data_IF_850034489718
#
_entry.id   IF_850034489718
#
_cell.length_a   1.000
_cell.length_b   1.000
_cell.length_c   1.000
_cell.angle_alpha   90.00
_cell.angle_beta   90.00
_cell.angle_gamma   90.00
#
_symmetry.space_group_name_H-M   'P 1'
#
loop_
_entity.id
_entity.type
_entity.pdbx_description
1 polymer ?
#
# COMPACT_ATOMS: atom_id res chain seq x y z
N UNK A 1 -25.72 22.02 -28.86
CA UNK A 1 -25.30 21.14 -28.91
C UNK A 1 -24.69 21.18 -27.41
N UNK A 2 -24.51 20.19 -26.64
CA UNK A 2 -24.09 20.08 -24.96
C UNK A 2 -22.14 19.71 -25.93
N UNK A 3 -21.57 19.91 -25.15
CA UNK A 3 -20.13 19.92 -24.85
C UNK A 3 -19.91 18.39 -24.66
N UNK A 4 -19.19 17.67 -25.54
CA UNK A 4 -18.83 16.53 -24.90
C UNK A 4 -18.12 15.91 -23.73
N UNK A 5 -17.93 17.15 -23.16
CA UNK A 5 -17.31 17.13 -21.66
C UNK A 5 -18.24 17.44 -21.09
N UNK A 6 -19.53 17.39 -21.15
CA UNK A 6 -20.54 17.59 -20.07
C UNK A 6 -21.19 16.21 -20.33
N UNK A 7 -21.34 15.47 -21.80
CA UNK A 7 -21.72 13.99 -21.95
C UNK A 7 -21.09 13.15 -21.01
N UNK A 8 -20.03 13.42 -20.90
CA UNK A 8 -18.89 12.42 -19.99
C UNK A 8 -18.78 12.43 -18.74
N UNK A 9 -19.08 13.57 -18.65
CA UNK A 9 -18.95 13.87 -16.75
C UNK A 9 -20.45 13.45 -16.57
N UNK A 10 -21.66 13.59 -16.65
CA UNK A 10 -22.35 12.64 -16.82
C UNK A 10 -22.61 11.05 -16.66
N UNK A 11 -22.26 10.46 -17.65
CA UNK A 11 -21.70 9.23 -17.95
C UNK A 11 -20.66 8.89 -17.05
N UNK A 12 -19.62 8.92 -16.43
CA UNK A 12 -18.49 8.88 -15.85
C UNK A 12 -18.79 9.18 -14.63
N UNK A 13 -19.17 10.34 -14.34
CA UNK A 13 -20.41 10.75 -13.20
C UNK A 13 -20.77 9.98 -11.92
N UNK A 14 -21.84 9.03 -12.83
CA UNK A 14 -22.27 8.29 -12.50
C UNK A 14 -22.11 7.14 -12.14
N UNK A 15 -21.47 6.77 -12.76
CA UNK A 15 -20.33 4.91 -12.86
C UNK A 15 -20.18 5.71 -11.48
N UNK A 16 -19.00 6.64 -11.32
CA UNK A 16 -18.32 6.61 -9.88
C UNK A 16 -19.58 7.08 -8.27
N UNK A 17 -20.18 7.81 -8.44
CA UNK A 17 -21.31 7.98 -7.97
C UNK A 17 -21.55 6.64 -7.32
N UNK A 18 -21.83 5.77 -8.41
CA UNK A 18 -22.53 4.56 -7.44
C UNK A 18 -21.07 3.77 -6.81
N UNK A 19 -19.81 3.52 -7.30
CA UNK A 19 -18.91 3.20 -6.59
C UNK A 19 -18.32 3.80 -5.26
N UNK A 20 -19.05 5.13 -5.04
CA UNK A 20 -18.97 5.51 -4.10
C UNK A 20 -19.89 5.37 -2.92
N UNK A 21 -20.97 5.18 -3.37
CA UNK A 21 -22.34 4.36 -3.04
C UNK A 21 -21.68 3.46 -2.13
N UNK A 22 -21.51 2.30 -3.46
CA UNK A 22 -20.96 0.88 -2.55
C UNK A 22 -19.84 0.97 -1.45
N UNK A 23 -18.79 1.89 -2.22
CA UNK A 23 -18.15 2.08 -0.92
C UNK A 23 -18.41 2.46 0.41
N UNK A 24 -19.18 3.31 0.39
CA UNK A 24 -20.50 3.91 1.88
C UNK A 24 -20.86 2.66 2.25
N UNK A 25 -21.54 1.93 1.77
CA UNK A 25 -22.41 0.85 2.47
C UNK A 25 -21.44 0.04 2.91
N UNK A 26 -20.54 -0.44 2.08
CA UNK A 26 -19.49 -1.32 2.76
C UNK A 26 -18.93 -0.67 4.46
N UNK A 27 -18.17 0.41 3.79
CA UNK A 27 -17.72 0.86 5.47
C UNK A 27 -19.21 1.24 6.47
N UNK A 28 -20.40 1.08 6.18
CA UNK A 28 -21.33 1.38 7.14
C UNK A 28 -21.56 -0.22 7.38
N UNK A 29 -21.70 -1.10 6.54
CA UNK A 29 -21.81 -2.48 6.84
C UNK A 29 -21.01 -3.06 8.14
N UNK A 30 -19.84 -2.84 8.09
CA UNK A 30 -18.60 -2.75 9.01
C UNK A 30 -18.61 -2.16 11.01
N UNK A 31 -19.69 -0.56 10.94
CA UNK A 31 -20.02 0.30 11.57
C UNK A 31 -21.43 0.13 12.20
N UNK A 32 -22.12 -0.51 11.66
CA UNK A 32 -23.38 0.10 12.22
C UNK A 32 -24.04 -2.05 12.21
N UNK A 33 -24.17 -2.12 13.32
CA UNK A 33 -25.10 -3.47 13.34
C UNK A 33 -26.25 -4.55 12.53
N UNK A 34 -26.90 -3.67 12.40
CA UNK A 34 -28.34 -4.31 11.67
C UNK A 34 -27.51 -4.41 10.11
N UNK A 35 -26.85 -3.77 9.76
CA UNK A 35 -26.06 -4.30 7.80
C UNK A 35 -24.67 -5.24 8.72
N UNK A 36 -24.18 -4.94 9.46
CA UNK A 36 -23.16 -5.51 9.93
C UNK A 36 -23.63 -7.57 9.83
N UNK A 37 -24.74 -7.56 9.63
CA UNK A 37 -25.78 -9.19 10.45
C UNK A 37 -25.98 -9.77 8.57
N UNK A 38 -25.79 -8.25 7.82
CA UNK A 38 -26.10 -9.12 6.26
C UNK A 38 -25.00 -9.45 5.90
N UNK A 39 -23.97 -8.57 5.90
CA UNK A 39 -22.41 -8.47 5.21
C UNK A 39 -21.71 -9.24 6.33
N UNK A 40 -21.73 -9.82 7.11
CA UNK A 40 -20.89 -10.60 7.62
C UNK A 40 -21.14 -12.34 7.04
N UNK A 41 -22.26 -12.40 6.34
CA UNK A 41 -22.10 -13.97 4.95
C UNK A 41 -20.89 -13.66 4.11
N UNK A 42 -20.61 -12.65 3.54
CA UNK A 42 -19.57 -12.39 2.87
C UNK A 42 -18.50 -12.69 3.48
N UNK A 43 -17.94 -12.56 4.61
CA UNK A 43 -16.95 -12.96 5.15
C UNK A 43 -16.43 -14.29 5.48
N UNK A 44 -17.86 -14.86 5.43
CA UNK A 44 -17.85 -16.31 6.24
C UNK A 44 -17.77 -17.01 4.77
N UNK A 45 -17.76 -16.81 3.80
CA UNK A 45 -18.30 -17.48 2.22
C UNK A 45 -16.57 -18.21 2.12
N UNK A 46 -15.26 -17.54 2.52
CA UNK A 46 -14.22 -17.84 1.59
C UNK A 46 -13.30 -18.33 2.68
N UNK A 47 -12.43 -19.40 2.29
CA UNK A 47 -11.25 -19.81 2.83
C UNK A 47 -9.81 -18.64 2.61
N UNK A 48 -8.60 -18.71 2.88
CA UNK A 48 -7.63 -17.65 2.75
C UNK A 48 -7.28 -18.22 1.35
N UNK A 49 -7.44 -19.23 0.82
CA UNK A 49 -7.31 -19.67 -0.71
C UNK A 49 -8.33 -19.34 -1.63
N UNK A 50 -9.04 -18.66 -1.00
CA UNK A 50 -10.64 -17.94 -1.78
C UNK A 50 -11.19 -19.24 -2.37
N UNK A 51 -11.02 -20.32 -2.12
CA UNK A 51 -12.21 -21.47 -2.20
C UNK A 51 -13.15 -20.85 -1.28
N UNK A 52 -14.54 -21.45 -1.66
CA UNK A 52 -15.49 -21.19 -0.68
C UNK A 52 -15.82 -22.18 0.29
N UNK A 53 -16.51 -21.85 1.52
CA UNK A 53 -16.19 -23.01 2.65
C UNK A 53 -17.63 -23.77 2.35
N UNK A 54 -18.51 -23.59 1.56
CA UNK A 54 -19.49 -24.25 1.21
C UNK A 54 -20.74 -23.77 0.27
N UNK A 55 -20.74 -24.47 -1.20
CA UNK A 55 -21.84 -23.87 -1.91
C UNK A 55 -22.97 -23.69 -1.21
N UNK A 56 -23.79 -23.86 -0.85
CA UNK A 56 -24.93 -23.18 0.46
C UNK A 56 -24.46 -21.93 1.14
N UNK A 57 -23.55 -21.93 1.51
CA UNK A 57 -23.21 -20.19 1.98
C UNK A 57 -22.66 -19.27 0.86
N UNK A 58 -22.02 -20.27 0.33
CA UNK A 58 -21.68 -19.18 -1.07
C UNK A 58 -23.00 -18.58 -1.28
N UNK A 59 -24.01 -19.28 -2.12
CA UNK A 59 -25.44 -18.74 -2.52
C UNK A 59 -25.98 -18.55 -1.59
N UNK A 60 -26.03 -18.17 -0.17
CA UNK A 60 -26.66 -17.77 0.90
C UNK A 60 -26.05 -16.07 1.08
N UNK A 61 -24.71 -15.80 1.22
CA UNK A 61 -23.48 -14.46 0.98
C UNK A 61 -24.39 -13.56 -0.07
N UNK A 62 -24.72 -14.15 -1.51
CA UNK A 62 -25.42 -13.23 -2.43
C UNK A 62 -26.62 -12.42 -2.40
N UNK A 63 -27.34 -13.81 -1.41
CA UNK A 63 -28.75 -13.28 -1.12
C UNK A 63 -28.42 -11.87 0.21
N UNK A 64 -28.16 -12.32 1.10
CA UNK A 64 -27.82 -11.62 2.14
C UNK A 64 -27.12 -10.34 2.01
N UNK A 65 -26.07 -10.50 1.54
CA UNK A 65 -24.81 -9.25 1.30
C UNK A 65 -25.34 -8.47 -0.11
N UNK A 66 -25.17 -9.27 -1.50
CA UNK A 66 -24.59 -8.75 -2.61
C UNK A 66 -25.97 -8.31 -3.23
N UNK A 67 -27.40 -8.60 -2.33
CA UNK A 67 -28.42 -7.97 -3.20
C UNK A 67 -28.94 -7.03 -2.79
N UNK A 68 -29.11 -6.94 -1.08
CA UNK A 68 -29.54 -5.46 -0.81
C UNK A 68 -28.23 -4.58 -0.60
N UNK A 69 -27.24 -5.09 -0.85
CA UNK A 69 -26.06 -4.15 -1.61
C UNK A 69 -26.28 -3.24 -3.03
N UNK A 70 -27.16 -4.01 -4.21
CA UNK A 70 -27.09 -3.95 -5.16
C UNK A 70 -28.21 -3.11 -5.27
N UNK A 71 -29.55 -2.91 -4.39
CA UNK A 71 -30.96 -3.02 -4.76
C UNK A 71 -30.19 -1.13 -4.09
N UNK A 72 -29.62 -1.22 -2.95
CA UNK A 72 -29.11 0.28 -2.72
C UNK A 72 -28.29 0.89 -3.54
N UNK A 73 -27.05 0.86 -4.25
CA UNK A 73 -26.95 1.32 -5.61
C UNK A 73 -27.66 1.46 -6.31
N UNK A 74 -28.41 0.27 -6.40
CA UNK A 74 -30.11 0.89 -7.61
C UNK A 74 -30.58 2.14 -7.38
N UNK A 75 -31.12 2.53 -5.89
CA UNK A 75 -31.81 3.58 -5.37
C UNK A 75 -31.43 4.78 -6.09
N UNK A 76 -30.17 4.76 -5.03
CA UNK A 76 -29.00 6.08 -5.36
C UNK A 76 -28.65 6.60 -7.05
N UNK A 77 -28.87 5.17 -7.64
CA UNK A 77 -28.66 5.41 -9.32
C UNK A 77 -29.39 5.95 -9.81
N UNK A 78 -30.91 5.48 -9.48
CA UNK A 78 -32.29 6.36 -10.01
C UNK A 78 -32.34 7.66 -9.49
N UNK A 79 -32.08 8.06 -7.99
CA UNK A 79 -32.01 9.39 -7.93
C UNK A 79 -30.66 10.32 -8.59
N UNK A 80 -29.72 9.84 -8.64
CA UNK A 80 -28.78 10.52 -9.40
C UNK A 80 -29.70 10.41 -11.01
N UNK A 81 -30.06 9.75 -11.87
CA UNK A 81 -30.63 9.94 -13.12
C UNK A 81 -32.10 10.81 -12.88
N UNK A 82 -32.69 10.92 -12.01
CA UNK A 82 -33.77 11.84 -11.72
C UNK A 82 -33.18 13.26 -11.36
N UNK A 83 -31.90 13.50 -10.81
CA UNK A 83 -31.59 14.72 -10.68
C UNK A 83 -31.39 15.16 -12.32
N UNK A 84 -30.46 14.43 -12.37
CA UNK A 84 -30.03 14.52 -14.31
C UNK A 84 -31.11 15.19 -15.25
N UNK A 85 -32.18 14.21 -15.18
CA UNK A 85 -33.80 14.24 -15.45
C UNK A 85 -33.99 15.76 -15.21
N UNK A 86 -34.13 16.70 -14.24
CA UNK A 86 -34.60 18.06 -14.16
C UNK A 86 -33.66 18.84 -14.45
N UNK A 87 -32.06 18.60 -14.29
CA UNK A 87 -31.54 19.64 -14.82
C UNK A 87 -30.66 19.82 -15.71
N UNK A 88 -30.65 18.63 -16.58
CA UNK A 88 -29.92 18.60 -17.58
C UNK A 88 -29.78 17.67 -19.07
N UNK A 89 -29.49 18.26 -20.06
CA UNK A 89 -29.86 17.10 -21.21
C UNK A 89 -28.07 16.68 -21.91
N UNK A 90 -28.19 16.22 -22.33
CA UNK A 90 -29.39 14.67 -22.33
C UNK A 90 -28.74 13.38 -21.27
N UNK A 91 -29.93 13.76 -20.10
CA UNK A 91 -29.97 13.30 -19.24
C UNK A 91 -30.06 11.77 -19.15
N UNK A 92 -30.24 10.89 -20.21
CA UNK A 92 -29.68 9.62 -20.51
C UNK A 92 -28.50 9.03 -20.74
N UNK A 93 -27.98 9.89 -20.56
CA UNK A 93 -26.22 9.77 -20.61
C UNK A 93 -25.95 9.21 -18.99
N UNK A 94 -26.35 9.66 -18.01
CA UNK A 94 -26.44 9.47 -16.41
C UNK A 94 -27.53 7.87 -16.27
N UNK A 95 -27.83 7.27 -17.33
CA UNK A 95 -28.04 5.69 -16.78
C UNK A 95 -27.50 4.80 -17.26
N UNK A 96 -25.77 5.17 -17.29
CA UNK A 96 -24.40 4.74 -17.23
C UNK A 96 -24.13 3.74 -16.18
N UNK A 97 -24.81 4.39 -14.78
CA UNK A 97 -24.51 4.29 -13.64
C UNK A 97 -25.77 3.29 -13.00
N UNK A 98 -27.10 3.66 -13.82
CA UNK A 98 -28.14 2.45 -13.44
C UNK A 98 -27.91 1.30 -14.16
N UNK A 99 -26.95 1.45 -16.03
CA UNK A 99 -26.82 0.27 -15.91
C UNK A 99 -25.41 -0.61 -15.27
N UNK A 100 -24.68 0.29 -15.32
CA UNK A 100 -23.56 -0.47 -14.31
C UNK A 100 -24.35 -0.82 -12.95
N UNK A 101 -24.98 -0.48 -12.09
CA UNK A 101 -25.46 -0.84 -10.84
C UNK A 101 -26.29 -2.21 -11.11
N UNK A 102 -27.01 -2.54 -12.66
CA UNK A 102 -27.87 -3.70 -13.28
C UNK A 102 -27.07 -5.04 -13.02
N UNK A 103 -25.69 -4.83 -13.72
CA UNK A 103 -25.11 -5.80 -13.67
C UNK A 103 -24.41 -6.40 -12.02
N UNK A 104 -24.22 -5.77 -11.48
CA UNK A 104 -24.14 -6.31 -10.04
C UNK A 104 -25.41 -6.76 -9.67
N UNK A 105 -26.74 -6.54 -10.22
CA UNK A 105 -28.07 -7.14 -9.50
C UNK A 105 -28.10 -8.41 -10.21
N UNK A 106 -28.01 -8.37 -11.05
CA UNK A 106 -27.99 -9.38 -11.82
C UNK A 106 -26.99 -10.74 -11.56
N UNK A 107 -25.91 -10.10 -11.61
CA UNK A 107 -24.81 -10.98 -11.11
C UNK A 107 -24.47 -11.35 -9.68
N UNK A 108 -26.04 -10.83 -8.63
CA UNK A 108 -25.70 -11.41 -7.90
C UNK A 108 -26.92 -12.61 -7.59
N UNK A 109 -28.67 -12.14 -8.23
CA UNK A 109 -29.39 -13.12 -8.45
C UNK A 109 -28.68 -14.46 -9.37
N UNK A 110 -27.92 -14.35 -9.93
CA UNK A 110 -26.97 -15.27 -10.83
C UNK A 110 -26.49 -16.09 -9.82
N UNK A 111 -25.65 -15.85 -8.92
CA UNK A 111 -24.52 -16.55 -7.89
C UNK A 111 -25.78 -16.84 -6.84
N UNK A 112 -26.50 -15.93 -7.01
CA UNK A 112 -27.51 -17.12 -5.86
C UNK A 112 -28.26 -17.87 -6.12
N UNK A 113 -28.76 -17.82 -7.00
CA UNK A 113 -29.21 -18.91 -7.71
C UNK A 113 -28.66 -20.06 -8.31
N UNK A 114 -27.08 -20.20 -8.06
CA UNK A 114 -26.53 -21.37 -8.23
C UNK A 114 -26.70 -21.15 -10.45
N UNK A 115 -26.36 -20.39 -11.02
CA UNK A 115 -26.18 -20.20 -12.53
C UNK A 115 -25.00 -21.06 -12.30
N UNK A 116 -24.89 -21.60 -13.31
CA UNK A 116 -23.44 -22.39 -13.63
C UNK A 116 -22.64 -20.93 -14.69
N UNK A 117 -20.95 -20.74 -14.09
CA UNK A 117 -20.18 -19.64 -14.74
C UNK A 117 -20.36 -18.52 -13.72
N UNK A 118 -21.53 -17.91 -13.40
CA UNK A 118 -21.98 -16.94 -12.67
C UNK A 118 -20.70 -16.60 -11.97
N UNK A 119 -19.92 -17.30 -10.93
CA UNK A 119 -19.04 -16.78 -9.92
C UNK A 119 -17.65 -16.64 -11.22
N UNK A 120 -17.25 -17.12 -11.83
CA UNK A 120 -16.02 -16.77 -13.08
C UNK A 120 -16.30 -15.35 -13.72
N UNK A 121 -17.48 -15.09 -14.50
CA UNK A 121 -17.89 -13.48 -15.24
C UNK A 121 -18.26 -12.80 -14.22
N UNK A 122 -18.98 -12.59 -12.84
CA UNK A 122 -18.78 -11.89 -12.27
C UNK A 122 -18.20 -11.46 -10.61
N UNK A 123 -17.92 -12.51 -10.19
CA UNK A 123 -16.84 -12.83 -9.17
C UNK A 123 -15.08 -12.54 -9.21
N UNK A 124 -14.89 -11.48 -9.72
CA UNK A 124 -13.49 -11.48 -10.24
C UNK A 124 -12.43 -11.25 -8.89
N UNK A 125 -12.86 -10.71 -7.92
CA UNK A 125 -12.36 -10.55 -6.87
C UNK A 125 -12.06 -11.82 -5.73
N UNK A 126 -12.82 -12.90 -5.65
CA UNK A 126 -12.81 -13.78 -4.86
C UNK A 126 -12.46 -15.08 -5.62
N UNK A 127 -11.80 -15.40 -7.44
CA UNK A 127 -11.42 -16.40 -7.78
C UNK A 127 -10.19 -16.96 -7.37
N UNK A 128 -10.54 -18.47 -6.89
CA UNK A 128 -9.30 -18.99 -6.07
C UNK A 128 -7.77 -19.47 -7.11
N UNK A 129 -7.16 -19.51 -6.59
CA UNK A 129 -5.32 -19.78 -7.35
C UNK A 129 -4.37 -19.01 -6.84
N UNK A 130 -3.75 -18.94 -7.32
CA UNK A 130 -2.40 -18.19 -6.99
C UNK A 130 -2.55 -16.70 -7.52
N UNK A 131 -2.13 -15.75 -6.71
CA UNK A 131 -1.48 -14.53 -7.50
C UNK A 131 -0.49 -14.39 -7.50
N UNK A 132 -0.18 -13.26 -9.19
CA UNK A 132 0.65 -13.07 -9.93
C UNK A 132 1.28 -11.83 -9.52
N UNK A 133 0.37 -11.00 -8.64
CA UNK A 133 0.50 -9.07 -8.65
C UNK A 133 0.99 -8.99 -7.57
N UNK A 134 1.19 -7.83 -6.66
CA UNK A 134 0.88 -7.66 -5.20
C UNK A 134 -0.48 -7.10 -5.38
N UNK A 135 -0.92 -6.45 -4.67
CA UNK A 135 -2.24 -5.23 -4.06
C UNK A 135 -1.82 -4.23 -4.88
N UNK A 136 -3.09 -3.86 -6.05
CA UNK A 136 -2.74 -2.70 -6.71
C UNK A 136 -3.06 -1.59 -5.82
N UNK A 137 -2.71 -0.35 -7.14
CA UNK A 137 -2.32 0.75 -5.84
C UNK A 137 -3.70 1.96 -6.40
N UNK A 138 -4.42 1.65 -7.12
CA UNK A 138 -5.60 2.53 -8.13
C UNK A 138 -7.19 1.72 -7.98
N UNK A 139 -6.52 0.25 -8.31
CA UNK A 139 -7.81 -0.52 -8.33
C UNK A 139 -7.40 -1.56 -7.62
N UNK A 140 -8.83 -1.94 -6.80
CA UNK A 140 -9.07 -3.56 -6.13
C UNK A 140 -8.66 -4.68 -6.79
N UNK A 141 -7.77 -5.49 -6.73
CA UNK A 141 -7.37 -6.64 -7.73
C UNK A 141 -7.75 -7.40 -6.38
N UNK A 142 -7.58 -9.07 -6.32
CA UNK A 142 -7.49 -9.87 -5.46
C UNK A 142 -6.96 -9.98 -4.24
N UNK A 143 -5.66 -9.28 -4.86
CA UNK A 143 -4.15 -9.63 -3.35
C UNK A 143 -5.19 -8.26 -1.98
N UNK A 144 -5.65 -7.21 -2.84
CA UNK A 144 -6.02 -6.14 -2.33
C UNK A 144 -7.10 -6.24 -1.56
N UNK A 145 -8.16 -6.99 -1.87
CA UNK A 145 -9.65 -7.45 -1.29
C UNK A 145 -9.14 -8.63 -0.54
N UNK A 146 -8.44 -9.51 -0.38
CA UNK A 146 -8.23 -10.56 0.22
C UNK A 146 -7.87 -9.63 2.00
N UNK A 147 -7.05 -8.98 1.34
CA UNK A 147 -6.63 -8.03 2.86
C UNK A 147 -7.92 -7.59 3.31
N UNK A 148 -8.92 -7.43 3.30
CA UNK A 148 -9.84 -6.87 3.50
C UNK A 148 -10.73 -8.34 4.48
N UNK A 149 -10.32 -8.98 3.92
CA UNK A 149 -11.10 -10.62 4.22
C UNK A 149 -10.16 -11.27 5.48
N UNK A 150 -9.08 -11.37 5.33
CA UNK A 150 -7.71 -11.95 6.54
C UNK A 150 -6.95 -11.23 6.65
N UNK A 151 -7.07 -9.85 6.87
CA UNK A 151 -5.48 -9.16 7.28
C UNK A 151 -6.39 -8.51 8.51
N UNK A 152 -7.50 -7.13 7.97
CA UNK A 152 -8.19 -6.28 8.68
C UNK A 152 -9.53 -6.21 8.01
N UNK A 153 -10.64 -6.53 8.35
CA UNK A 153 -11.73 -5.76 8.75
C UNK A 153 -12.52 -4.57 8.53
N UNK A 154 -11.92 -3.47 9.22
CA UNK A 154 -11.74 -2.42 9.26
C UNK A 154 -10.41 -2.12 8.66
N UNK A 155 -10.52 -2.08 7.52
CA UNK A 155 -9.60 -1.23 6.15
C UNK A 155 -10.19 -1.88 4.98
N UNK A 156 -9.75 -1.48 4.14
CA UNK A 156 -9.53 -2.15 2.88
C UNK A 156 -11.06 -1.93 2.21
N UNK A 157 -11.74 -1.06 2.15
CA UNK A 157 -13.20 -1.20 2.25
C UNK A 157 -13.60 -1.31 0.81
N UNK A 158 -12.68 -0.79 -0.50
CA UNK A 158 -13.03 0.20 -1.86
C UNK A 158 -13.66 -1.79 -2.33
N UNK A 159 -14.49 -1.69 -3.56
CA UNK A 159 -15.07 -2.73 -4.45
C UNK A 159 -14.01 -2.33 -5.78
N UNK A 160 -13.55 -1.33 -5.94
CA UNK A 160 -13.66 -1.36 -7.68
C UNK A 160 -12.38 -0.18 -7.75
N UNK A 161 -12.47 0.67 -7.10
CA UNK A 161 -11.48 2.13 -6.95
C UNK A 161 -11.05 2.10 -5.32
N UNK A 162 -9.66 2.55 -5.22
CA UNK A 162 -9.30 2.50 -3.66
C UNK A 162 -9.38 3.82 -3.44
N UNK A 163 -9.86 4.63 -3.77
CA UNK A 163 -9.67 6.31 -3.67
C UNK A 163 -10.61 6.81 -1.98
N UNK A 164 -11.46 5.75 -1.56
CA UNK A 164 -11.86 6.09 -0.31
C UNK A 164 -11.24 5.29 0.97
N UNK A 165 -10.64 4.54 0.04
CA UNK A 165 -9.53 3.91 1.76
C UNK A 165 -8.48 4.75 1.41
N UNK A 166 -7.75 5.28 0.44
CA UNK A 166 -6.55 6.45 0.36
C UNK A 166 -7.12 7.52 1.40
N UNK A 167 -8.39 8.25 1.01
CA UNK A 167 -8.33 9.33 1.66
C UNK A 167 -8.68 8.94 2.85
N UNK A 168 -9.41 7.91 3.32
CA UNK A 168 -9.89 7.27 5.22
C UNK A 168 -8.45 7.19 5.74
N UNK A 169 -7.44 6.66 5.22
CA UNK A 169 -5.79 6.27 5.54
C UNK A 169 -6.22 4.65 5.82
N UNK A 170 -7.41 3.90 5.34
CA UNK A 170 -7.43 2.78 5.42
C UNK A 170 -6.98 1.87 4.37
N UNK A 171 -6.39 2.38 3.44
CA UNK A 171 -5.70 1.20 2.23
C UNK A 171 -4.56 1.02 2.63
N UNK A 172 -3.81 0.96 3.50
CA UNK A 172 -2.54 -0.26 4.88
C UNK A 172 -2.93 -0.05 6.27
N UNK A 173 -3.60 -1.29 6.33
CA UNK A 173 -3.57 -1.60 7.87
C UNK A 173 -1.96 -1.94 8.45
N UNK A 174 -1.64 -1.27 9.95
CA UNK A 174 -0.69 -1.21 9.87
C UNK A 174 -0.90 -2.58 11.45
N UNK A 175 -2.21 -2.74 11.95
CA UNK A 175 -2.13 -3.25 13.03
C UNK A 175 -2.39 -4.24 13.09
N UNK A 176 -1.63 -5.38 13.77
CA UNK A 176 -1.10 -6.78 13.92
C UNK A 176 0.34 -7.19 13.01
N UNK A 177 0.59 -6.22 11.92
CA UNK A 177 1.77 -6.37 11.27
C UNK A 177 3.23 -6.47 12.07
N UNK A 178 3.47 -7.97 11.79
CA UNK A 178 5.57 -7.57 12.48
C UNK A 178 6.23 -6.79 11.41
N UNK A 179 6.63 -5.58 11.47
CA UNK A 179 7.01 -4.55 10.95
C UNK A 179 8.97 -4.27 11.53
N UNK A 180 9.72 -4.79 10.47
CA UNK A 180 11.33 -4.49 11.21
C UNK A 180 11.73 -3.42 10.55
N UNK A 181 12.83 -2.66 11.02
CA UNK A 181 13.22 -1.45 10.83
C UNK A 181 14.90 -1.43 10.84
N UNK A 182 15.62 -1.30 9.77
CA UNK A 182 17.14 -1.03 10.04
C UNK A 182 17.41 0.19 10.31
N UNK A 183 18.69 -0.05 11.42
CA UNK A 183 18.90 1.44 11.57
C UNK A 183 18.26 2.60 12.60
N UNK A 184 17.95 1.43 13.44
CA UNK A 184 16.32 1.47 14.31
C UNK A 184 16.92 1.93 15.77
N UNK A 185 18.51 2.34 15.63
CA UNK A 185 19.08 2.96 16.79
C UNK A 185 19.41 4.54 16.76
N UNK A 186 18.77 4.97 15.42
CA UNK A 186 19.13 6.36 14.88
C UNK A 186 18.14 7.17 14.87
N UNK A 187 18.01 7.99 14.58
CA UNK A 187 16.88 9.44 15.45
C UNK A 187 15.76 9.20 14.56
N UNK A 188 15.70 8.54 13.32
CA UNK A 188 14.16 8.53 12.05
C UNK A 188 13.73 6.65 12.55
N UNK A 189 14.91 6.11 12.84
CA UNK A 189 14.93 4.85 12.90
C UNK A 189 14.06 4.36 14.44
N UNK A 190 14.23 5.28 15.54
CA UNK A 190 13.47 5.03 16.79
C UNK A 190 11.88 5.55 16.86
N UNK A 191 12.07 7.25 15.80
CA UNK A 191 10.79 7.98 15.83
C UNK A 191 9.88 6.69 14.95
N UNK A 192 10.01 6.19 13.65
CA UNK A 192 10.01 4.73 13.23
C UNK A 192 9.11 3.51 14.00
N UNK A 193 10.07 3.00 14.97
CA UNK A 193 9.10 2.31 15.48
C UNK A 193 8.06 2.42 16.50
N UNK A 194 8.25 3.93 17.40
CA UNK A 194 7.47 4.68 17.94
C UNK A 194 6.17 4.78 17.20
N UNK A 195 6.36 5.38 16.05
CA UNK A 195 4.56 5.64 15.65
C UNK A 195 4.11 4.60 14.41
N UNK A 196 4.77 3.42 14.22
CA UNK A 196 4.55 2.03 13.99
C UNK A 196 3.58 1.29 15.24
N UNK A 197 4.11 1.41 16.19
CA UNK A 197 3.66 0.80 17.54
C UNK A 197 2.56 1.47 17.41
N UNK A 198 2.35 2.90 18.08
CA UNK A 198 1.21 3.70 17.91
C UNK A 198 0.22 3.29 16.87
N UNK A 199 0.59 2.60 15.86
CA UNK A 199 -0.49 2.15 15.09
C UNK A 199 -0.83 0.35 15.32
N UNK A 200 -0.32 0.30 16.33
CA UNK A 200 -1.03 -1.63 16.51
C UNK A 200 -0.10 -2.03 15.98
N UNK A 201 1.09 -1.74 15.40
CA UNK A 201 2.56 -2.68 14.79
C UNK A 201 3.22 -3.73 15.93
N UNK A 202 3.53 -4.66 15.31
CA UNK A 202 4.57 -5.47 16.27
C UNK A 202 6.24 -5.03 15.90
N UNK A 203 6.92 -4.20 16.42
CA UNK A 203 8.21 -3.89 15.98
C UNK A 203 9.34 -4.59 16.57
N UNK A 204 10.11 -4.37 15.27
CA UNK A 204 11.40 -5.14 15.54
C UNK A 204 12.27 -4.26 15.03
N UNK A 205 13.57 -4.19 15.89
CA UNK A 205 14.40 -3.12 15.89
C UNK A 205 15.59 -3.86 15.01
N UNK A 206 16.12 -3.35 14.17
CA UNK A 206 17.62 -3.98 13.13
C UNK A 206 18.42 -3.34 13.17
N UNK A 207 19.55 -3.58 13.78
CA UNK A 207 20.73 -2.80 14.82
C UNK A 207 22.08 -2.93 14.76
N UNK A 208 23.01 -2.46 14.56
CA UNK A 208 24.58 -3.33 14.67
C UNK A 208 24.75 -2.70 16.14
N UNK A 209 24.04 -2.33 16.94
CA UNK A 209 24.26 -2.03 18.36
C UNK A 209 23.72 -3.06 19.36
N UNK A 210 24.51 -3.74 20.03
CA UNK A 210 24.18 -4.45 21.34
C UNK A 210 23.20 -3.99 22.50
N UNK A 211 23.14 -2.22 22.60
CA UNK A 211 22.22 -2.35 23.67
C UNK A 211 20.45 -1.75 23.18
N UNK A 212 19.80 -2.77 24.18
CA UNK A 212 18.30 -2.69 23.73
C UNK A 212 17.46 -1.22 23.38
N UNK A 213 16.86 -1.17 22.31
CA UNK A 213 16.09 -0.27 22.36
C UNK A 213 15.20 0.23 22.99
N UNK A 214 14.61 0.86 24.10
CA UNK A 214 13.48 1.07 24.85
C UNK A 214 12.77 2.67 24.49
N UNK A 215 11.49 2.20 23.58
CA UNK A 215 10.86 3.14 23.35
C UNK A 215 9.83 3.87 24.95
N UNK A 216 9.40 5.21 25.04
CA UNK A 216 8.54 5.50 25.90
C UNK A 216 7.43 6.14 25.24
N UNK A 217 6.26 5.01 25.39
CA UNK A 217 4.60 4.83 25.58
C UNK A 217 4.08 4.66 25.99
N UNK A 218 3.00 6.58 25.89
CA UNK A 218 2.36 6.74 27.15
C UNK A 218 2.84 7.26 28.34
N UNK A 219 3.78 7.76 28.37
CA UNK A 219 4.37 7.91 29.60
C UNK A 219 5.44 6.52 30.39
N UNK A 220 5.53 5.03 29.78
CA UNK A 220 5.78 4.01 30.16
C UNK A 220 6.85 3.76 29.23
N UNK A 221 8.21 3.10 29.85
CA UNK A 221 9.23 2.53 29.18
C UNK A 221 8.35 0.99 27.88
N UNK A 222 8.69 1.05 26.70
CA UNK A 222 8.45 -0.14 25.97
C UNK A 222 9.62 -0.33 25.48
N UNK A 223 9.72 -2.05 25.54
CA UNK A 223 10.94 -2.51 25.02
C UNK A 223 10.98 -2.89 24.24
N UNK A 224 11.43 -2.88 22.95
CA UNK A 224 11.22 -3.55 21.71
C UNK A 224 12.51 -4.72 21.32
N UNK A 225 11.66 -5.90 21.05
CA UNK A 225 12.49 -6.83 20.63
C UNK A 225 13.71 -6.13 19.64
N UNK A 226 15.04 -6.25 19.46
CA UNK A 226 15.78 -5.97 19.10
C UNK A 226 16.79 -7.20 18.44
N UNK A 227 16.87 -7.04 17.18
CA UNK A 227 18.35 -7.91 16.98
C UNK A 227 19.25 -7.33 15.99
N UNK A 228 21.07 -7.54 16.72
CA UNK A 228 22.00 -7.43 16.05
C UNK A 228 22.42 -8.18 15.00
N UNK A 229 22.57 -6.92 13.71
CA UNK A 229 23.57 -7.60 12.47
C UNK A 229 24.51 -6.88 12.18
N UNK A 230 25.16 -6.71 11.43
CA UNK A 230 26.46 -5.80 10.42
C UNK A 230 26.24 -6.33 9.11
N UNK A 231 26.34 -4.87 8.34
CA UNK A 231 26.43 -5.05 6.79
C UNK A 231 27.49 -5.70 6.58
N UNK A 232 27.36 -6.22 5.65
CA UNK A 232 28.57 -7.41 5.21
C UNK A 232 27.67 -9.00 5.31
N UNK A 233 26.86 -8.59 6.34
CA UNK A 233 26.55 -10.26 7.21
C UNK A 233 24.84 -10.16 7.05
N UNK A 234 23.96 -9.82 6.10
CA UNK A 234 22.68 -9.44 5.58
C UNK A 234 22.48 -11.11 5.52
N UNK A 235 22.33 -12.09 5.37
CA UNK A 235 22.42 -13.58 5.52
C UNK A 235 21.67 -14.60 6.79
N UNK A 236 22.47 -13.53 7.66
CA UNK A 236 22.47 -14.00 9.53
C UNK A 236 20.58 -13.34 9.68
N UNK A 237 20.29 -12.70 9.06
CA UNK A 237 18.59 -12.35 9.12
C UNK A 237 17.82 -13.17 8.55
N UNK A 238 18.26 -13.89 7.45
CA UNK A 238 17.25 -15.10 6.88
C UNK A 238 15.89 -15.24 7.56
N UNK A 239 16.49 -15.78 8.85
CA UNK A 239 15.28 -16.92 9.40
C UNK A 239 14.11 -16.02 10.08
N UNK A 240 14.66 -14.68 10.49
CA UNK A 240 13.72 -13.55 11.10
C UNK A 240 13.10 -12.47 10.03
N UNK A 241 13.58 -12.51 8.89
CA UNK A 241 13.11 -11.79 7.53
C UNK A 241 11.31 -13.26 7.44
N UNK A 242 11.64 -14.21 7.25
CA UNK A 242 10.66 -14.83 7.16
C UNK A 242 9.21 -14.85 8.04
N UNK A 243 8.99 -14.11 9.29
CA UNK A 243 8.24 -13.93 10.09
C UNK A 243 7.84 -12.08 9.95
N UNK A 244 8.35 -11.87 9.19
CA UNK A 244 8.49 -9.76 8.96
C UNK A 244 7.29 -9.44 7.97
N UNK A 245 6.32 -8.92 8.45
CA UNK A 245 5.36 -8.67 7.13
C UNK A 245 5.84 -7.14 6.33
N UNK A 246 6.38 -6.68 7.04
CA UNK A 246 6.66 -5.05 6.84
C UNK A 246 8.46 -4.41 6.94
N UNK A 247 9.77 -4.97 5.88
CA UNK A 247 11.05 -4.69 6.40
C UNK A 247 11.04 -3.04 6.07
N UNK A 248 11.40 -1.96 6.59
CA UNK A 248 11.91 -1.12 6.40
C UNK A 248 13.25 -0.41 6.40
N UNK A 249 13.92 -0.46 5.13
CA UNK A 249 15.22 -0.12 4.89
C UNK A 249 15.92 1.51 5.10
N UNK A 250 16.27 1.56 6.39
CA UNK A 250 16.28 3.16 7.07
C UNK A 250 18.36 3.10 7.26
N UNK A 251 18.92 2.44 7.67
CA UNK A 251 20.00 2.52 7.77
C UNK A 251 21.00 2.92 6.71
N UNK A 252 22.14 3.55 7.04
CA UNK A 252 22.88 4.47 6.15
C UNK A 252 24.01 5.19 6.89
N UNK A 253 24.84 5.39 6.13
CA UNK A 253 25.86 6.63 6.23
C UNK A 253 26.69 7.83 5.57
N UNK A 254 26.97 8.85 6.06
CA UNK A 254 27.41 10.01 5.12
C UNK A 254 28.56 10.10 5.42
N UNK A 255 29.61 9.95 4.32
CA UNK A 255 31.06 10.52 4.48
C UNK A 255 31.24 11.69 4.67
N UNK A 256 30.30 12.65 4.56
CA UNK A 256 30.61 13.95 4.01
C UNK A 256 31.78 14.35 2.41
N UNK A 257 32.48 15.62 3.36
CA UNK A 257 32.81 15.77 1.85
C UNK A 257 34.47 14.74 1.39
N UNK A 258 34.63 13.72 1.95
CA UNK A 258 35.26 12.93 1.71
C UNK A 258 35.11 12.50 0.56
N UNK A 259 35.93 11.95 -0.19
CA UNK A 259 36.05 11.58 -1.61
C UNK A 259 36.91 10.26 -1.97
N UNK A 260 38.08 9.56 -1.08
CA UNK A 260 38.88 8.49 -1.10
C UNK A 260 38.26 7.35 -1.13
N UNK A 261 39.04 6.19 -1.95
CA UNK A 261 38.52 5.07 -2.59
C UNK A 261 37.71 3.89 -1.54
N UNK A 262 38.06 4.17 -0.48
CA UNK A 262 37.13 3.64 1.49
C UNK A 262 36.66 4.41 1.70
N UNK A 263 36.16 6.01 0.99
CA UNK A 263 34.95 6.69 1.54
C UNK A 263 33.95 5.69 0.26
N UNK A 264 34.59 5.96 -0.72
CA UNK A 264 33.42 5.65 -1.93
C UNK A 264 33.12 3.80 -1.63
N UNK A 265 33.99 3.23 -1.17
CA UNK A 265 33.63 1.83 -1.24
C UNK A 265 32.79 1.25 0.07
N UNK A 266 33.13 2.44 1.16
CA UNK A 266 31.73 2.37 2.51
C UNK A 266 30.66 3.01 1.85
N UNK A 267 30.52 4.37 1.73
CA UNK A 267 29.41 4.72 1.17
C UNK A 267 28.18 3.85 0.30
N UNK A 268 28.61 2.91 -1.05
CA UNK A 268 28.35 2.65 -1.75
C UNK A 268 27.66 0.97 -0.82
N UNK A 269 28.54 0.46 -0.10
CA UNK A 269 28.88 -0.75 0.47
C UNK A 269 27.00 -0.45 1.30
N UNK A 270 27.26 0.28 2.41
CA UNK A 270 26.35 0.51 3.63
C UNK A 270 25.04 1.20 2.80
N UNK A 271 25.25 2.32 2.08
CA UNK A 271 23.74 3.13 1.23
C UNK A 271 23.31 2.08 0.32
N UNK A 272 23.82 1.59 -0.32
CA UNK A 272 23.32 0.88 -1.77
C UNK A 272 23.23 -0.78 -2.03
N UNK A 273 24.59 -1.73 -1.75
CA UNK A 273 24.56 -3.12 -1.78
C UNK A 273 24.01 -3.39 -0.40
N UNK A 274 24.06 -3.11 0.93
CA UNK A 274 23.87 -3.83 1.93
C UNK A 274 21.73 -3.80 2.06
N UNK A 275 21.27 -2.44 1.20
CA UNK A 275 20.20 -2.33 1.29
C UNK A 275 19.40 -2.86 0.31
N UNK A 276 20.21 -3.43 -0.98
CA UNK A 276 19.83 -3.98 -2.11
C UNK A 276 19.60 -5.71 -1.14
N UNK A 277 20.75 -6.47 -0.57
CA UNK A 277 21.31 -7.56 -0.25
C UNK A 277 20.01 -8.18 0.25
N UNK A 278 19.39 -6.77 1.12
CA UNK A 278 18.54 -7.11 2.69
C UNK A 278 16.74 -7.06 1.99
N UNK A 279 16.85 -6.58 0.75
CA UNK A 279 15.66 -6.34 -0.45
C UNK A 279 15.66 -7.70 -0.98
N UNK A 280 16.47 -7.82 -1.49
CA UNK A 280 16.23 -9.55 -2.48
C UNK A 280 16.23 -10.68 -1.29
N UNK A 281 17.06 -10.44 -0.60
CA UNK A 281 16.66 -11.33 1.02
C UNK A 281 15.21 -11.50 1.15
N UNK A 282 14.82 -10.44 1.65
CA UNK A 282 13.24 -10.61 1.99
C UNK A 282 12.15 -10.77 0.70
N UNK A 283 12.36 -10.44 -0.61
CA UNK A 283 11.75 -10.29 -1.45
C UNK A 283 11.81 -12.17 -1.46
N UNK A 284 12.88 -13.07 -1.48
CA UNK A 284 12.74 -14.69 -1.27
C UNK A 284 12.00 -15.19 -0.39
N UNK A 285 11.32 -14.04 0.43
CA UNK A 285 10.37 -15.06 1.67
C UNK A 285 8.59 -14.61 0.93
N UNK A 286 8.61 -13.78 0.03
CA UNK A 286 7.39 -13.78 -0.99
C UNK A 286 6.89 -15.30 -1.64
N UNK A 287 6.42 -16.02 -1.03
CA UNK A 287 6.00 -17.84 -1.53
C UNK A 287 4.68 -17.37 -1.46
N UNK A 288 3.83 -17.49 -0.89
CA UNK A 288 2.57 -17.86 -1.12
C UNK A 288 1.03 -16.83 -1.20
N UNK A 289 0.13 -16.53 -1.40
CA UNK A 289 -1.21 -15.28 -1.40
C UNK A 289 -0.82 -14.83 -0.59
N UNK A 290 -0.86 -15.62 0.93
CA UNK A 290 -0.75 -14.20 2.28
C UNK A 290 0.58 -13.40 2.53
N UNK A 291 2.18 -13.62 1.62
CA UNK A 291 2.83 -13.16 1.62
C UNK A 291 2.52 -12.18 0.48
N UNK A 292 2.16 -12.39 -0.71
CA UNK A 292 2.18 -11.16 -1.71
C UNK A 292 1.23 -10.45 -1.37
N UNK A 293 -0.26 -10.66 -0.56
CA UNK A 293 -0.85 -9.76 -0.65
C UNK A 293 -0.63 -9.03 0.83
N UNK A 294 0.62 -9.47 1.62
CA UNK A 294 0.71 -8.87 3.17
C UNK A 294 2.05 -8.15 3.58
N UNK A 295 3.24 -8.86 2.83
CA UNK A 295 4.51 -8.24 2.98
C UNK A 295 4.71 -6.97 1.59
N UNK A 296 5.60 -5.97 2.36
CA UNK A 296 5.85 -4.39 1.71
C UNK A 296 7.57 -4.59 2.16
N UNK A 297 7.79 -3.90 1.23
CA UNK A 297 9.53 -3.49 1.52
C UNK A 297 9.12 -1.90 1.27
N UNK A 298 9.80 -0.79 2.10
CA UNK A 298 9.82 0.65 2.36
C UNK A 298 11.57 0.80 2.49
N UNK A 299 12.24 1.23 1.24
CA UNK A 299 13.27 1.90 1.00
C UNK A 299 13.64 3.57 1.33
N UNK A 300 14.10 3.29 2.15
CA UNK A 300 14.87 4.96 2.50
C UNK A 300 16.03 5.33 1.42
N UNK A 301 15.49 6.24 0.15
CA UNK A 301 16.20 6.75 -0.85
C UNK A 301 16.76 7.86 -0.59
N UNK A 302 15.78 9.08 -0.74
CA UNK A 302 16.73 9.91 -0.34
C UNK A 302 16.12 11.46 -1.18
N UNK A 303 15.83 12.09 -1.12
CA UNK A 303 15.47 13.65 -2.09
C UNK A 303 16.69 13.54 -2.87
N UNK A 304 18.23 13.29 -2.45
CA UNK A 304 19.44 13.14 -3.11
C UNK A 304 19.09 12.55 -4.47
N UNK A 305 17.96 11.85 -4.92
CA UNK A 305 17.50 11.10 -5.86
C UNK A 305 17.44 12.34 -7.28
N UNK A 306 16.95 13.61 -6.74
CA UNK A 306 16.75 14.71 -7.76
C UNK A 306 17.23 15.99 -7.26
N UNK A 307 17.62 16.11 -6.20
CA UNK A 307 18.33 17.44 -5.52
C UNK A 307 19.63 17.29 -5.15
N UNK A 308 20.62 18.12 -5.16
CA UNK A 308 21.53 18.46 -4.36
C UNK A 308 21.40 17.87 -2.72
N UNK A 309 22.06 17.28 -2.10
CA UNK A 309 22.16 17.39 -0.75
C UNK A 309 23.58 17.91 0.05
N UNK A 310 24.73 17.70 -0.83
CA UNK A 310 25.98 18.87 -0.42
C UNK A 310 26.66 17.67 0.11
N UNK A 311 26.29 16.41 -0.03
CA UNK A 311 27.65 14.99 0.52
C UNK A 311 27.36 14.72 -1.18
N UNK A 312 28.42 14.43 -1.60
CA UNK A 312 28.70 13.75 -3.36
C UNK A 312 28.44 12.06 -3.12
N UNK A 313 29.62 11.76 -2.80
CA UNK A 313 29.18 10.35 -2.10
C UNK A 313 27.55 9.22 -1.56
N UNK A 314 26.95 10.49 -1.00
CA UNK A 314 26.01 10.12 -0.09
C UNK A 314 24.83 10.25 -1.35
N UNK A 315 24.46 11.18 -2.16
CA UNK A 315 23.87 11.22 -3.84
C UNK A 315 24.33 10.63 -4.03
N UNK A 316 25.25 10.09 -4.83
CA UNK A 316 25.77 8.92 -6.02
C UNK A 316 25.04 7.84 -5.20
N UNK A 317 25.52 7.32 -3.88
CA UNK A 317 25.12 6.05 -3.42
C UNK A 317 23.41 5.74 -3.16
N UNK A 318 22.70 6.79 -3.06
CA UNK A 318 21.39 6.78 -3.05
C UNK A 318 20.88 7.34 -4.09
N UNK A 319 21.28 7.62 -4.94
CA UNK A 319 20.21 7.64 -6.54
C UNK A 319 20.58 6.33 -7.13
N UNK A 320 21.64 5.28 -6.55
CA UNK A 320 22.21 4.04 -7.15
C UNK A 320 21.06 3.29 -6.64
N UNK A 321 20.96 3.62 -5.20
CA UNK A 321 19.57 2.70 -4.87
C UNK A 321 18.19 2.80 -5.42
N UNK A 322 18.34 4.14 -5.59
CA UNK A 322 16.86 5.00 -6.13
C UNK A 322 16.84 3.76 -6.97
N UNK A 323 17.49 3.94 -8.05
CA UNK A 323 16.84 3.35 -9.42
C UNK A 323 17.07 2.07 -9.76
N UNK A 324 18.08 0.98 -8.85
CA UNK A 324 17.86 -0.38 -8.45
C UNK A 324 16.32 -0.29 -8.06
N UNK A 325 15.92 0.13 -7.10
CA UNK A 325 14.33 -0.33 -6.15
C UNK A 325 13.36 0.37 -7.41
N UNK A 326 13.86 1.02 -8.35
CA UNK A 326 12.82 1.47 -9.45
C UNK A 326 12.93 -0.08 -10.22
N UNK A 327 14.16 -0.29 -11.00
CA UNK A 327 14.42 -1.65 -11.84
C UNK A 327 13.27 -2.83 -11.09
N UNK A 328 13.64 -3.25 -9.95
CA UNK A 328 13.14 -4.00 -9.12
C UNK A 328 11.70 -4.00 -9.03
N UNK A 329 11.06 -2.96 -8.90
CA UNK A 329 9.65 -2.63 -9.23
C UNK A 329 9.14 -3.44 -10.08
N UNK A 330 9.89 -3.27 -11.18
CA UNK A 330 9.33 -3.92 -12.32
C UNK A 330 8.43 -5.70 -12.13
N UNK A 331 9.31 -6.50 -11.42
CA UNK A 331 8.35 -7.56 -11.37
C UNK A 331 8.51 -7.88 -9.75
N UNK A 332 8.59 -6.82 -8.66
CA UNK A 332 8.80 -7.08 -7.30
C UNK A 332 7.34 -8.43 -6.77
N UNK A 333 7.35 -9.45 -6.15
CA UNK A 333 6.23 -10.12 -5.95
C UNK A 333 5.60 -9.39 -4.25
N UNK A 334 6.15 -8.20 -4.09
CA UNK A 334 5.24 -7.61 -2.90
C UNK A 334 5.73 -6.19 -3.56
N UNK A 335 4.63 -5.37 -2.85
CA UNK A 335 4.66 -3.89 -2.70
C UNK A 335 5.98 -3.29 -2.09
N UNK A 336 7.12 -2.53 -2.92
CA UNK A 336 7.62 -1.70 -2.33
C UNK A 336 7.72 -0.03 -3.15
N UNK A 337 7.95 0.23 -1.30
CA UNK A 337 7.81 1.63 -1.20
C UNK A 337 9.07 2.48 -1.61
N UNK A 338 9.27 3.79 -1.86
CA UNK A 338 9.79 4.74 -1.62
C UNK A 338 10.07 5.73 -0.55
N UNK A 339 10.71 6.05 0.13
CA UNK A 339 10.77 6.93 1.21
C UNK A 339 11.74 8.33 0.61
N UNK A 340 11.47 9.21 -0.16
CA UNK A 340 12.03 10.14 -0.43
C UNK A 340 12.18 11.47 0.28
N UNK A 341 13.03 11.29 1.54
CA UNK A 341 13.29 11.86 2.24
C UNK A 341 14.06 13.29 2.31
N UNK A 342 13.67 14.42 2.42
CA UNK A 342 14.65 15.59 2.61
C UNK A 342 15.13 15.70 3.52
N UNK A 343 16.06 17.37 3.71
CA UNK A 343 16.96 17.40 5.01
C UNK A 343 16.29 17.30 6.40
N UNK A 344 16.62 16.25 7.61
CA UNK A 344 15.84 16.40 8.37
C UNK A 344 17.06 15.91 9.69
N UNK A 345 16.89 16.44 10.49
CA UNK A 345 17.33 16.90 12.24
C UNK A 345 18.26 15.15 12.34
N UNK A 346 19.07 14.57 12.32
CA UNK A 346 19.81 13.53 12.63
C UNK A 346 21.23 13.36 12.78
N UNK A 347 21.87 12.17 13.09
CA UNK A 347 23.23 12.30 13.62
C UNK A 347 24.19 12.62 12.00
N UNK A 348 23.32 12.07 11.06
CA UNK A 348 23.99 11.87 10.25
C UNK A 348 23.83 13.52 9.25
N UNK A 349 22.70 14.18 9.42
CA UNK A 349 22.75 15.56 9.35
C UNK A 349 22.21 16.39 10.36
N UNK A 350 23.26 17.00 11.48
CA UNK A 350 23.15 17.75 12.38
C UNK A 350 22.16 19.23 12.12
N UNK A 351 22.18 19.89 10.54
CA UNK A 351 21.66 20.64 10.34
C UNK A 351 20.70 20.80 9.79
N UNK A 352 19.94 19.59 9.76
CA UNK A 352 18.48 19.14 9.13
C UNK A 352 17.49 20.27 9.60
N UNK A 353 16.21 20.93 8.62
CA UNK A 353 15.09 21.33 8.87
C UNK A 353 14.20 21.13 9.69
N UNK A 354 13.52 19.69 9.45
CA UNK A 354 12.22 19.00 9.77
C UNK A 354 13.27 18.04 10.40
N UNK A 355 12.08 17.89 11.82
CA UNK A 355 11.76 16.73 12.86
C UNK A 355 12.08 14.93 12.40
N UNK A 356 12.87 14.23 12.79
CA UNK A 356 12.83 13.02 12.41
C UNK A 356 11.65 12.45 12.92
N UNK A 357 10.90 13.12 13.99
CA UNK A 357 9.92 12.92 14.94
C UNK A 357 8.42 12.80 13.76
N UNK A 358 7.95 14.13 13.36
CA UNK A 358 7.57 14.82 12.37
C UNK A 358 7.78 13.80 10.82
N UNK A 359 8.85 13.40 10.70
CA UNK A 359 9.26 12.97 9.21
C UNK A 359 9.09 11.54 9.49
N UNK A 360 8.98 10.50 10.35
CA UNK A 360 8.38 9.23 10.94
C UNK A 360 6.70 9.54 10.65
N UNK A 361 6.17 10.29 11.55
CA UNK A 361 4.53 11.07 11.64
C UNK A 361 3.94 10.48 10.05
N UNK A 362 4.53 11.52 9.77
CA UNK A 362 4.77 11.81 7.44
C UNK A 362 4.12 10.59 7.06
N UNK A 363 5.43 9.79 6.92
CA UNK A 363 5.82 8.70 6.30
C UNK A 363 4.44 7.51 6.61
N UNK A 364 4.10 7.56 7.84
CA UNK A 364 3.44 6.56 8.14
C UNK A 364 1.78 7.16 7.52
N UNK A 365 1.67 8.64 7.79
CA UNK A 365 0.33 9.08 7.86
C UNK A 365 0.31 8.91 5.63
N UNK A 366 1.49 8.51 4.96
CA UNK A 366 1.17 8.53 3.53
C UNK A 366 1.49 6.76 3.80
N UNK A 367 1.95 6.44 3.61
CA UNK A 367 2.11 4.94 3.93
C UNK A 367 0.70 3.86 4.09
N UNK A 368 -0.72 4.44 4.57
CA UNK A 368 -1.75 3.95 5.25
C UNK A 368 -2.73 4.56 4.30
N UNK A 369 -2.68 5.40 3.61
CA UNK A 369 -2.88 6.15 2.38
C UNK A 369 -2.48 5.26 1.00
N UNK A 370 -1.70 4.63 1.40
CA UNK A 370 -1.19 3.59 -0.03
C UNK A 370 -0.69 4.67 -0.81
N UNK A 371 0.44 5.30 -0.13
CA UNK A 371 1.26 6.34 -1.35
C UNK A 371 2.37 5.36 -1.57
N UNK A 372 3.12 5.11 -2.46
CA UNK A 372 3.92 4.40 -3.04
C UNK A 372 5.25 5.14 -2.89
N UNK A 373 5.35 6.43 -3.56
CA UNK A 373 6.63 7.45 -3.33
C UNK A 373 6.38 8.33 -2.49
N UNK A 374 6.87 8.04 -0.73
CA UNK A 374 5.86 8.84 -0.52
C UNK A 374 7.53 9.96 0.27
N UNK A 375 7.11 11.44 -0.14
CA UNK A 375 8.39 12.30 -0.50
C UNK A 375 7.60 13.60 0.91
N UNK A 376 9.14 13.36 1.47
CA UNK A 376 8.49 14.29 2.88
C UNK A 376 9.90 15.05 2.93
N UNK A 377 9.61 16.57 2.71
CA UNK A 377 10.63 17.36 2.48
C UNK A 377 10.09 18.83 2.61
N UNK A 378 11.17 19.90 2.67
CA UNK A 378 10.23 21.07 2.60
C UNK A 378 9.78 21.65 0.91
N UNK A 379 11.22 21.13 0.40
CA UNK A 379 11.46 21.59 -0.45
C UNK A 379 10.49 21.39 -2.05
N UNK A 380 10.18 22.25 -2.43
CA UNK A 380 8.54 22.16 -3.55
C UNK A 380 8.99 21.15 -4.67
N UNK A 381 10.26 21.58 -5.29
CA UNK A 381 10.80 20.92 -6.17
C UNK A 381 10.90 19.40 -6.27
N UNK A 382 10.90 19.18 -5.30
CA UNK A 382 10.89 17.51 -5.38
C UNK A 382 9.78 16.79 -5.92
N UNK A 383 8.18 17.82 -5.74
CA UNK A 383 7.25 17.13 -5.94
C UNK A 383 6.96 16.96 -7.60
N UNK A 384 7.64 17.93 -7.80
CA UNK A 384 7.43 18.03 -9.61
C UNK A 384 8.63 17.07 -10.22
N UNK A 385 10.12 17.19 -9.85
CA UNK A 385 10.99 16.44 -10.23
C UNK A 385 11.07 15.24 -10.09
N UNK A 386 10.54 14.64 -8.87
CA UNK A 386 11.00 12.83 -8.47
C UNK A 386 9.99 12.16 -9.31
N UNK A 387 8.52 12.71 -9.51
CA UNK A 387 7.58 12.06 -10.20
C UNK A 387 7.81 11.92 -11.49
N UNK A 388 8.46 13.06 -12.05
CA UNK A 388 8.94 12.98 -13.38
C UNK A 388 10.34 11.85 -14.01
N UNK A 389 11.03 12.20 -13.13
CA UNK A 389 12.31 11.01 -13.00
C UNK A 389 11.72 10.10 -12.92
N UNK A 390 11.00 9.55 -11.60
CA UNK A 390 10.80 7.78 -11.84
C UNK A 390 9.71 7.49 -12.95
N UNK A 391 8.71 8.18 -13.87
CA UNK A 391 8.32 7.79 -14.85
C UNK A 391 9.12 7.15 -16.07
N UNK A 392 10.12 8.20 -16.15
CA UNK A 392 11.19 8.38 -17.38
C UNK A 392 11.92 7.24 -17.43
N UNK A 393 12.52 6.95 -15.61
CA UNK A 393 13.35 6.17 -15.39
C UNK A 393 12.82 4.41 -15.76
N UNK A 394 11.41 4.47 -15.04
CA UNK A 394 10.72 3.52 -15.10
C UNK A 394 10.19 2.92 -16.50
N UNK A 395 9.79 3.97 -17.07
CA UNK A 395 9.50 3.83 -18.57
C UNK A 395 11.03 2.96 -19.62
N UNK A 396 12.09 3.85 -19.11
CA UNK A 396 13.15 3.06 -19.80
C UNK A 396 13.27 1.98 -19.43
N UNK A 397 13.61 1.31 -17.92
CA UNK A 397 13.62 0.40 -17.52
C UNK A 397 12.74 -0.88 -18.11
N UNK A 398 11.70 -0.32 -18.21
CA UNK A 398 10.29 -1.39 -18.89
C UNK A 398 10.59 -1.73 -20.16
N UNK A 399 11.43 -0.77 -21.00
CA UNK A 399 11.55 -1.14 -22.39
C UNK A 399 13.01 -1.62 -22.86
N UNK A 400 13.94 -1.57 -22.04
CA UNK A 400 15.22 -2.06 -22.08
C UNK A 400 15.66 -2.90 -21.59
N UNK A 401 15.01 -3.50 -20.13
CA UNK A 401 15.41 -4.68 -19.88
C UNK A 401 14.50 -5.67 -19.81
N UNK A 402 15.03 -7.07 -19.49
CA UNK A 402 14.35 -8.18 -19.21
C UNK A 402 14.14 -9.21 -18.32
N UNK A 403 13.11 -9.63 -18.09
CA UNK A 403 13.21 -10.85 -16.77
C UNK A 403 13.95 -11.98 -17.43
N UNK A 404 15.01 -12.09 -16.95
CA UNK A 404 15.97 -13.45 -17.29
C UNK A 404 15.15 -14.61 -16.25
#
# INVERSE_FOLDING_TARGET
MMSFVTTAAWGLGSVLWVELIRDFYHILSHHWTPLYRLHVWHHRVFKPDLTSVSEQIYRQAHWYNDLPESLVMLLFSLLLWGVAYIWSEPHWVALAGVVYTLSFLVGAIARGSGLSGADELTDLTHRPGQFFTPPSNWMVNRPYHWRHHFDNQKAYYCGTLTFVDKLMGTALSLKGKTVAVTGASGTLGRSLLYHLHQRGAKVIALTSKSDPIILTAEGEPLSVKTITWQVGNESDLKAELESIDILILNHGINVHGERTADAIAKSYEVNTFSSWRLLELFLQTVRTNQDIARKEVWVNTSEAEVSPAVSPLYELSKRALGDLVTLRRLDAPCVIRKLILGPFKSNLNPIGVMSADWVAQQIINLAVRDVRNIIVTINPLTFLAFPIKEFFVSLYFRLFSHKG
#
